data_IF_335468613461
#
_entry.id   IF_335468613461
#
_cell.length_a   1.000
_cell.length_b   1.000
_cell.length_c   1.000
_cell.angle_alpha   90.00
_cell.angle_beta   90.00
_cell.angle_gamma   90.00
#
_symmetry.space_group_name_H-M   'P 1'
#
loop_
_entity.id
_entity.type
_entity.pdbx_description
1 polymer ?
#
# COMPACT_ATOMS: atom_id res chain seq x y z
N UNK A 1 2.31 32.39 2.44
CA UNK A 1 1.66 31.19 3.57
C UNK A 1 0.80 30.86 2.91
N UNK A 2 -0.28 31.19 2.02
CA UNK A 2 -1.58 30.47 0.58
C UNK A 2 -0.31 29.67 -0.05
N UNK A 3 0.42 30.02 -0.68
CA UNK A 3 1.37 29.35 -1.71
C UNK A 3 1.95 28.28 -1.03
N UNK A 4 2.04 28.25 -0.19
CA UNK A 4 3.13 27.23 0.76
C UNK A 4 2.31 25.75 1.15
N UNK A 5 1.03 26.44 1.63
CA UNK A 5 -0.27 25.37 1.96
C UNK A 5 -0.62 24.98 0.85
N UNK A 6 -0.80 25.74 -0.56
CA UNK A 6 -1.09 25.07 -2.31
C UNK A 6 -0.17 24.22 -2.34
N UNK A 7 0.95 24.41 -2.40
CA UNK A 7 1.83 23.25 -2.98
C UNK A 7 2.03 22.32 -1.92
N UNK A 8 2.09 22.50 -0.73
CA UNK A 8 1.97 21.47 0.15
C UNK A 8 1.17 20.54 -0.09
N UNK A 9 -0.09 20.79 -0.14
CA UNK A 9 -1.50 20.00 -0.83
C UNK A 9 -1.44 18.96 -1.92
N UNK A 10 -0.94 19.67 -2.87
CA UNK A 10 -0.43 19.08 -3.84
C UNK A 10 0.96 17.78 -4.48
N UNK A 11 1.47 18.54 -3.52
CA UNK A 11 2.56 17.10 -3.07
C UNK A 11 1.94 16.20 -2.11
N UNK A 12 1.23 15.86 -1.19
CA UNK A 12 0.89 15.10 -0.48
C UNK A 12 -0.85 14.49 -1.59
N UNK A 13 -1.17 14.91 -2.36
CA UNK A 13 -2.13 14.14 -3.58
C UNK A 13 -1.02 13.67 -4.41
N UNK A 14 0.01 14.28 -4.50
CA UNK A 14 0.97 13.27 -6.27
C UNK A 14 0.94 12.55 -5.41
N UNK A 15 1.69 12.33 -4.30
CA UNK A 15 2.25 11.28 -3.45
C UNK A 15 1.21 9.90 -2.95
N UNK A 16 -0.20 10.46 -2.80
CA UNK A 16 -1.32 9.60 -2.52
C UNK A 16 -1.45 9.26 -4.41
N UNK A 17 -1.67 9.82 -5.48
CA UNK A 17 -1.28 9.55 -7.14
C UNK A 17 -0.79 8.15 -7.09
N UNK A 18 1.10 8.43 -7.21
CA UNK A 18 1.96 7.47 -7.20
C UNK A 18 1.78 6.07 -6.29
N UNK A 19 1.26 6.23 -5.23
CA UNK A 19 0.61 4.96 -4.26
C UNK A 19 0.01 4.74 -4.83
N UNK A 20 -1.48 4.93 -5.41
CA UNK A 20 -2.32 4.20 -5.88
C UNK A 20 -1.44 3.39 -7.12
N UNK A 21 -0.89 3.54 -8.47
CA UNK A 21 0.20 3.02 -9.18
C UNK A 21 0.27 1.66 -8.68
N UNK A 22 1.43 2.09 -7.40
CA UNK A 22 2.02 0.95 -6.74
C UNK A 22 1.06 -0.26 -6.28
N UNK A 23 0.32 0.20 -5.60
CA UNK A 23 -1.01 -0.59 -4.90
C UNK A 23 -1.43 -1.94 -5.91
N UNK A 24 -2.21 -0.81 -6.84
CA UNK A 24 -2.60 -1.81 -8.03
C UNK A 24 -1.53 -2.34 -8.40
N UNK A 25 -0.18 -2.26 -8.85
CA UNK A 25 0.65 -2.88 -9.70
C UNK A 25 0.98 -4.16 -8.77
N UNK A 26 1.15 -4.05 -7.25
CA UNK A 26 1.44 -5.32 -6.59
C UNK A 26 -0.10 -6.12 -6.34
N UNK A 27 -1.15 -5.47 -6.00
CA UNK A 27 -2.54 -6.10 -6.25
C UNK A 27 -2.68 -7.50 -7.25
N UNK A 28 -2.56 -7.09 -8.50
CA UNK A 28 -2.61 -7.88 -9.84
C UNK A 28 -2.04 -8.75 -9.81
N UNK A 29 -0.49 -8.76 -8.85
CA UNK A 29 0.36 -10.35 -9.04
C UNK A 29 -0.60 -11.14 -8.41
N UNK A 30 -1.71 -10.86 -7.14
CA UNK A 30 -2.35 -12.11 -6.22
C UNK A 30 -3.14 -13.32 -7.70
N UNK A 31 -3.09 -13.04 -8.90
CA UNK A 31 -3.99 -13.62 -9.68
C UNK A 31 -2.99 -14.52 -10.49
N UNK A 32 -1.60 -15.27 -9.66
CA UNK A 32 -0.65 -15.92 -10.07
C UNK A 32 0.22 -15.59 -10.99
N UNK A 33 0.56 -14.41 -11.02
CA UNK A 33 1.52 -13.20 -11.38
C UNK A 33 2.80 -13.88 -10.61
N UNK A 34 3.16 -14.36 -9.23
CA UNK A 34 4.06 -14.11 -8.53
C UNK A 34 4.20 -15.83 -8.31
N UNK A 35 4.65 -16.39 -9.35
CA UNK A 35 5.37 -17.55 -9.09
C UNK A 35 6.40 -18.11 -10.26
N UNK A 36 7.19 -18.59 -9.68
CA UNK A 36 8.77 -19.20 -10.35
C UNK A 36 8.26 -19.57 -11.79
N UNK A 37 7.24 -20.31 -11.74
CA UNK A 37 6.93 -20.76 -13.03
C UNK A 37 6.90 -19.60 -14.74
N UNK A 38 6.99 -18.61 -14.09
CA UNK A 38 7.72 -17.51 -15.05
C UNK A 38 8.99 -17.61 -15.23
N UNK A 39 9.43 -17.93 -16.06
CA UNK A 39 10.70 -17.81 -16.57
C UNK A 39 11.07 -17.21 -17.15
N UNK A 40 10.88 -16.34 -18.00
CA UNK A 40 11.28 -15.38 -18.96
C UNK A 40 12.31 -14.81 -18.79
N UNK A 41 13.04 -14.13 -19.19
CA UNK A 41 13.81 -12.99 -18.65
C UNK A 41 13.05 -11.95 -18.16
N UNK A 42 12.36 -11.36 -18.95
CA UNK A 42 11.74 -10.30 -18.57
C UNK A 42 10.49 -10.31 -17.68
N UNK A 43 9.55 -11.38 -17.38
CA UNK A 43 8.96 -11.84 -15.93
C UNK A 43 9.57 -12.13 -15.18
N UNK A 44 10.95 -12.48 -15.39
CA UNK A 44 11.81 -12.53 -13.84
C UNK A 44 12.73 -11.16 -13.91
N UNK A 45 12.59 -10.23 -14.95
CA UNK A 45 13.05 -8.71 -14.29
C UNK A 45 11.99 -8.00 -14.00
N UNK A 46 10.65 -8.62 -14.12
CA UNK A 46 9.73 -7.17 -13.63
C UNK A 46 8.87 -7.97 -12.50
N UNK A 47 9.26 -9.31 -12.07
CA UNK A 47 9.39 -9.47 -10.81
C UNK A 47 10.31 -8.87 -9.65
N UNK A 48 11.30 -8.93 -10.06
CA UNK A 48 12.27 -8.43 -9.09
C UNK A 48 11.97 -6.98 -9.22
N UNK A 49 11.95 -6.33 -10.15
CA UNK A 49 11.50 -4.93 -9.61
C UNK A 49 10.28 -4.44 -8.80
N UNK A 50 9.56 -5.50 -9.09
CA UNK A 50 8.32 -5.31 -8.04
C UNK A 50 8.26 -6.21 -6.64
N UNK A 51 9.08 -6.48 -6.19
CA UNK A 51 9.53 -6.92 -4.82
C UNK A 51 10.76 -6.20 -4.71
N UNK A 52 11.61 -5.60 -4.92
CA UNK A 52 12.51 -4.23 -4.81
C UNK A 52 11.77 -3.14 -4.41
N UNK A 53 10.94 -2.46 -5.80
CA UNK A 53 10.93 -0.84 -5.60
C UNK A 53 9.36 -0.81 -5.09
N UNK A 54 8.71 -1.51 -5.62
CA UNK A 54 7.00 -1.93 -5.38
C UNK A 54 6.55 -2.43 -4.07
N UNK A 55 6.64 -3.75 -3.61
CA UNK A 55 6.02 -3.96 -2.69
C UNK A 55 6.29 -3.63 -0.98
N UNK A 56 5.35 -3.73 -0.42
CA UNK A 56 5.44 -2.94 1.16
C UNK A 56 5.80 -1.82 0.58
N UNK A 57 6.79 -0.52 -0.46
CA UNK A 57 6.31 0.42 -0.42
C UNK A 57 5.35 1.46 -0.18
N UNK A 58 4.73 0.82 -1.37
CA UNK A 58 3.30 1.85 -1.73
C UNK A 58 1.94 2.01 -0.76
N UNK A 59 2.04 0.65 -0.07
CA UNK A 59 0.69 0.42 0.96
C UNK A 59 1.62 1.33 2.21
N UNK A 60 3.05 1.28 2.33
CA UNK A 60 3.38 1.83 3.65
C UNK A 60 3.69 3.37 3.09
N UNK A 61 3.68 3.47 2.27
CA UNK A 61 3.38 5.22 1.55
C UNK A 61 1.97 5.70 1.81
N UNK A 62 1.20 5.04 1.79
CA UNK A 62 -0.21 5.33 1.82
C UNK A 62 -0.86 5.40 3.03
N UNK A 63 -0.36 4.19 3.79
CA UNK A 63 -0.08 4.37 5.32
C UNK A 63 0.77 6.00 5.79
N UNK A 64 1.62 6.04 5.87
CA UNK A 64 1.86 7.55 6.16
C UNK A 64 1.11 8.54 5.99
N UNK A 65 0.32 9.01 5.00
CA UNK A 65 0.28 9.71 3.80
C UNK A 65 -1.60 9.57 4.70
N UNK A 66 -2.02 8.25 5.02
CA UNK A 66 -3.42 8.22 5.77
C UNK A 66 -2.60 8.89 7.33
N UNK A 67 -2.22 8.49 8.09
CA UNK A 67 -1.28 9.20 9.18
C UNK A 67 -1.37 11.03 9.46
N UNK A 68 -0.36 11.64 8.22
CA UNK A 68 -0.39 12.62 7.87
C UNK A 68 -1.59 13.60 8.07
N UNK A 69 -2.87 12.71 7.33
CA UNK A 69 -4.20 13.45 6.86
C UNK A 69 -4.84 13.17 8.12
N UNK A 70 -4.88 12.46 9.16
CA UNK A 70 -5.53 12.29 10.41
C UNK A 70 -5.17 13.23 11.09
N UNK A 71 -4.08 13.66 11.33
CA UNK A 71 -3.06 14.46 12.23
C UNK A 71 -3.93 15.88 11.48
N UNK A 72 -3.79 16.43 10.60
CA UNK A 72 -3.84 17.19 9.51
C UNK A 72 -5.69 17.60 10.02
N UNK A 73 -6.48 16.36 9.59
CA UNK A 73 -8.18 16.61 10.10
C UNK A 73 -8.34 16.96 11.21
N UNK A 74 -7.84 16.16 12.55
CA UNK A 74 -7.91 16.26 13.90
C UNK A 74 -7.15 18.15 14.30
N UNK A 75 -6.72 19.13 13.85
CA UNK A 75 -6.42 20.43 13.57
C UNK A 75 -7.27 21.10 12.64
N UNK A 76 -7.93 20.43 12.32
CA UNK A 76 -9.48 21.42 11.34
C UNK A 76 -10.23 21.87 11.67
N UNK A 77 -10.54 23.14 11.85
CA UNK A 77 -11.67 23.55 12.02
C UNK A 77 -12.78 23.13 11.96
N UNK A 78 -12.92 22.49 11.23
CA UNK A 78 -14.20 21.17 10.81
C UNK A 78 -14.16 20.25 11.69
N UNK A 79 -12.58 19.94 13.19
CA UNK A 79 -12.79 18.67 13.17
C UNK A 79 -14.08 18.67 14.77
N UNK A 80 -14.66 17.57 15.27
CA UNK A 80 -15.35 17.33 15.76
C UNK A 80 -15.07 15.23 15.47
N UNK A 81 -14.94 15.20 17.43
CA UNK A 81 -15.12 13.36 17.38
C UNK A 81 -16.44 12.82 16.89
N UNK A 82 -17.67 13.66 16.47
CA UNK A 82 -18.38 13.08 15.83
C UNK A 82 -18.49 13.02 14.13
N UNK A 83 -17.82 14.25 13.86
CA UNK A 83 -17.04 13.74 12.38
C UNK A 83 -16.24 12.57 12.04
N UNK A 84 -15.16 12.84 13.31
CA UNK A 84 -14.23 11.74 13.00
C UNK A 84 -14.72 10.23 13.00
N UNK A 85 -16.04 10.09 14.01
CA UNK A 85 -16.50 8.91 14.08
C UNK A 85 -17.28 8.52 12.80
N UNK A 86 -18.26 9.58 12.36
CA UNK A 86 -18.99 9.13 11.24
C UNK A 86 -17.66 8.78 9.62
N UNK A 87 -16.69 9.48 9.63
CA UNK A 87 -15.52 9.49 9.02
C UNK A 87 -15.31 8.32 8.97
N UNK A 88 -14.86 7.37 10.14
CA UNK A 88 -14.74 6.13 9.91
C UNK A 88 -15.37 5.21 9.62
N UNK A 89 -16.71 5.49 9.98
CA UNK A 89 -17.74 4.41 9.88
C UNK A 89 -17.91 4.01 8.36
N UNK A 90 -18.01 5.07 7.98
CA UNK A 90 -18.57 5.10 6.05
C UNK A 90 -17.05 4.36 5.55
N UNK A 91 -15.65 4.53 6.12
CA UNK A 91 -14.33 3.92 5.78
C UNK A 91 -14.71 2.69 5.62
N UNK A 92 -14.94 2.26 7.02
CA UNK A 92 -15.42 0.80 7.55
C UNK A 92 -16.03 0.22 6.37
N UNK A 93 -17.43 0.80 6.29
CA UNK A 93 -18.43 0.46 5.13
C UNK A 93 -17.48 0.36 4.16
N UNK A 94 -17.37 1.12 3.50
CA UNK A 94 -16.35 0.99 2.29
C UNK A 94 -15.89 -0.39 1.95
N UNK A 95 -14.81 -0.34 2.93
CA UNK A 95 -14.08 -1.68 3.25
C UNK A 95 -14.27 -2.89 3.44
N UNK A 96 -15.31 -2.89 3.94
CA UNK A 96 -16.28 -4.26 4.32
C UNK A 96 -17.51 -4.31 2.71
N UNK A 97 -17.32 -3.40 2.02
CA UNK A 97 -18.50 -3.73 0.69
C UNK A 97 -17.32 -4.17 -0.19
N UNK A 98 -15.79 -3.91 -0.08
CA UNK A 98 -15.25 -4.10 -1.12
C UNK A 98 -14.28 -5.13 -0.36
N UNK A 99 -14.31 -5.73 0.69
CA UNK A 99 -13.62 -7.00 0.63
C UNK A 99 -14.94 -8.48 0.50
N UNK A 100 -15.98 -7.64 0.41
CA UNK A 100 -17.20 -8.91 -0.26
C UNK A 100 -16.47 -9.63 -1.65
N UNK A 101 -15.52 -8.61 -2.42
CA UNK A 101 -15.38 -8.48 -3.75
C UNK A 101 -14.13 -8.86 -3.91
N UNK A 102 -13.00 -8.79 -2.97
CA UNK A 102 -11.58 -9.10 -3.38
C UNK A 102 -10.93 -9.13 -1.33
N UNK A 103 -10.54 -9.66 -1.29
CA UNK A 103 -9.82 -10.19 -0.07
C UNK A 103 -8.86 -9.38 0.46
N UNK A 104 -7.66 -8.75 -0.85
CA UNK A 104 -6.40 -7.43 -0.11
C UNK A 104 -7.51 -6.06 0.30
N UNK A 105 -8.47 -6.28 0.91
CA UNK A 105 -9.05 -5.07 1.25
C UNK A 105 -8.07 -4.07 2.50
N UNK A 106 -7.44 -2.96 2.38
CA UNK A 106 -6.86 -2.34 3.17
C UNK A 106 -8.16 -1.17 3.62
N UNK A 107 -8.89 -0.55 3.30
CA UNK A 107 -9.87 0.46 3.78
C UNK A 107 -10.36 -0.27 5.61
N UNK A 108 -10.91 -1.58 5.37
CA UNK A 108 -11.07 -1.82 6.60
C UNK A 108 -10.14 -1.70 7.76
N UNK A 109 -9.16 -2.17 7.64
CA UNK A 109 -8.30 -2.01 8.35
C UNK A 109 -7.28 -0.66 8.70
N UNK A 110 -7.44 0.27 8.00
CA UNK A 110 -7.34 1.86 8.24
C UNK A 110 -8.90 2.22 8.69
N UNK A 111 -9.73 1.52 8.71
CA UNK A 111 -10.85 2.28 9.70
C UNK A 111 -10.63 2.00 10.93
N UNK A 112 -10.34 0.60 11.47
CA UNK A 112 -9.86 0.09 12.58
C UNK A 112 -8.45 0.59 13.18
N UNK A 113 -7.37 0.57 12.87
CA UNK A 113 -6.45 1.10 13.48
C UNK A 113 -6.04 3.02 13.36
N UNK A 114 -7.22 3.26 12.67
CA UNK A 114 -7.40 4.60 12.92
C UNK A 114 -7.91 4.94 13.95
N UNK A 115 -9.20 4.01 14.54
CA UNK A 115 -9.39 4.02 15.85
C UNK A 115 -8.17 4.02 16.99
N UNK A 116 -7.07 3.10 17.01
CA UNK A 116 -6.06 2.98 17.70
C UNK A 116 -5.43 4.28 17.93
N UNK A 117 -4.90 5.04 16.57
CA UNK A 117 -4.56 6.40 16.41
C UNK A 117 -5.08 7.17 17.06
N UNK A 118 -6.17 7.44 16.90
CA UNK A 118 -7.10 8.16 17.80
C UNK A 118 -7.00 7.63 19.39
N UNK A 119 -6.92 6.64 19.94
CA UNK A 119 -6.21 6.68 21.61
C UNK A 119 -4.86 6.97 21.59
N UNK A 120 -4.24 6.96 20.90
CA UNK A 120 -2.78 7.25 20.62
C UNK A 120 -2.23 8.89 20.97
N UNK A 121 -3.59 9.55 20.16
CA UNK A 121 -3.44 10.95 20.26
C UNK A 121 -2.77 12.19 21.54
N UNK A 122 -3.22 11.35 22.61
CA UNK A 122 -2.60 12.48 23.74
C UNK A 122 -1.42 11.78 24.48
N UNK A 123 -0.38 10.68 23.35
CA UNK A 123 0.67 10.22 23.83
C UNK A 123 2.00 11.52 23.52
N UNK A 124 2.80 11.20 24.34
CA UNK A 124 4.10 12.28 24.01
C UNK A 124 4.93 11.64 22.93
N UNK A 125 5.18 12.77 21.90
CA UNK A 125 6.46 12.56 21.14
C UNK A 125 7.18 11.22 21.36
N UNK A 126 7.79 11.49 22.25
CA UNK A 126 9.12 10.02 22.92
C UNK A 126 8.20 9.08 22.98
N UNK A 127 6.99 8.97 23.43
CA UNK A 127 6.70 7.50 23.58
C UNK A 127 6.34 6.71 22.35
N UNK A 128 5.22 7.95 21.38
CA UNK A 128 5.18 7.31 20.05
C UNK A 128 6.41 6.73 19.53
N UNK A 129 7.39 7.47 19.29
CA UNK A 129 8.50 7.29 19.09
C UNK A 129 8.97 5.51 19.01
N UNK A 130 8.74 5.44 20.62
CA UNK A 130 9.29 4.29 21.01
C UNK A 130 8.33 3.15 21.01
N UNK A 131 6.98 3.43 20.74
CA UNK A 131 5.88 2.76 19.94
C UNK A 131 6.49 2.37 18.53
N UNK A 132 6.98 3.06 17.93
CA UNK A 132 6.75 2.77 16.24
C UNK A 132 7.91 1.64 16.04
N UNK A 133 8.96 2.32 16.94
CA UNK A 133 10.06 1.17 16.76
C UNK A 133 9.87 0.11 17.63
N UNK A 134 8.98 -0.36 18.40
CA UNK A 134 8.32 -1.49 19.15
C UNK A 134 6.86 -2.14 17.96
N UNK A 135 6.63 -1.52 17.41
CA UNK A 135 5.67 -2.00 16.35
C UNK A 135 6.28 -2.60 14.63
N UNK A 136 7.14 -1.62 14.49
CA UNK A 136 8.31 -2.27 13.58
C UNK A 136 9.00 -3.73 13.71
N UNK A 137 9.54 -3.93 15.19
CA UNK A 137 9.61 -5.01 15.55
C UNK A 137 9.15 -6.41 15.38
N UNK A 138 7.93 -5.52 15.69
CA UNK A 138 6.75 -6.50 15.71
C UNK A 138 6.72 -7.96 14.76
N UNK A 139 7.20 -7.21 13.16
CA UNK A 139 7.65 -8.42 12.15
C UNK A 139 8.79 -9.34 12.29
N UNK A 140 9.70 -8.81 12.20
CA UNK A 140 10.80 -9.85 12.30
C UNK A 140 10.69 -10.44 13.36
N UNK A 141 9.97 -10.15 14.94
CA UNK A 141 10.31 -10.71 15.81
C UNK A 141 9.36 -11.71 15.74
N UNK A 142 8.00 -11.64 14.92
CA UNK A 142 7.07 -12.44 15.09
C UNK A 142 7.48 -14.08 14.11
N UNK A 143 8.08 -13.62 12.81
CA UNK A 143 8.06 -14.47 12.43
C UNK A 143 9.54 -15.49 12.97
N UNK A 144 10.03 -14.85 13.54
CA UNK A 144 11.31 -15.30 14.84
C UNK A 144 10.56 -16.70 15.33
N UNK A 145 9.89 -16.26 16.26
CA UNK A 145 8.45 -16.98 17.06
C UNK A 145 8.02 -18.13 16.41
N UNK A 146 7.52 -18.07 14.78
CA UNK A 146 6.87 -18.72 14.28
C UNK A 146 7.09 -18.99 13.08
N UNK A 147 7.99 -19.36 12.85
CA UNK A 147 8.94 -19.96 11.47
C UNK A 147 8.60 -20.64 10.27
N UNK A 148 7.56 -22.08 11.11
CA UNK A 148 6.75 -22.48 10.45
C UNK A 148 5.99 -22.18 9.38
N UNK A 149 5.15 -20.90 9.46
CA UNK A 149 4.39 -20.26 8.35
C UNK A 149 4.65 -20.33 7.12
N UNK A 150 5.73 -20.36 6.50
CA UNK A 150 6.36 -19.75 5.29
C UNK A 150 6.61 -21.40 4.76
N UNK A 151 7.28 -22.08 5.72
CA UNK A 151 8.28 -23.25 5.10
C UNK A 151 7.68 -24.24 4.19
N UNK A 152 6.44 -24.37 4.05
CA UNK A 152 5.51 -25.47 3.96
C UNK A 152 5.23 -25.40 2.44
N UNK A 153 5.13 -24.65 1.59
CA UNK A 153 5.05 -24.68 -0.02
C UNK A 153 5.55 -24.01 -1.03
N UNK A 154 6.61 -23.72 -1.27
CA UNK A 154 7.24 -22.83 -1.98
C UNK A 154 7.95 -24.19 -3.20
N UNK A 155 7.22 -24.56 -4.37
CA UNK A 155 7.69 -25.54 -5.08
C UNK A 155 9.28 -25.25 -5.52
N UNK A 156 10.19 -26.53 -5.37
CA UNK A 156 11.53 -26.55 -5.74
C UNK A 156 11.91 -26.48 -7.08
N UNK A 157 11.26 -26.52 -7.92
CA UNK A 157 10.95 -26.52 -9.59
C UNK A 157 10.37 -25.68 -10.19
N UNK A 158 10.83 -25.19 -11.49
CA UNK A 158 9.67 -24.98 -12.39
C UNK A 158 8.56 -25.73 -12.77
N UNK A 159 8.65 -26.91 -12.77
CA UNK A 159 7.55 -28.11 -13.48
C UNK A 159 6.43 -28.03 -12.36
N UNK A 160 7.23 -28.24 -11.24
CA UNK A 160 6.34 -28.36 -9.89
C UNK A 160 5.69 -26.72 -9.63
N UNK A 161 6.10 -25.91 -9.79
CA UNK A 161 5.10 -24.69 -10.07
C UNK A 161 4.34 -24.02 -11.06
N UNK A 162 4.58 -24.70 -12.27
CA UNK A 162 3.51 -24.82 -13.07
C UNK A 162 2.44 -25.62 -12.94
N UNK A 163 3.02 -26.75 -12.07
CA UNK A 163 1.96 -28.00 -11.55
C UNK A 163 0.93 -27.16 -10.36
N UNK A 164 1.35 -26.37 -9.63
CA UNK A 164 0.15 -25.60 -8.31
C UNK A 164 -0.49 -24.85 -9.55
N UNK A 165 0.58 -23.63 -10.19
CA UNK A 165 -0.70 -22.67 -10.97
C UNK A 165 -1.90 -23.27 -11.74
N UNK A 166 -1.94 -25.02 -11.92
CA UNK A 166 -2.57 -25.16 -12.95
C UNK A 166 -4.11 -25.89 -11.57
N UNK A 167 -3.54 -26.42 -10.85
CA UNK A 167 -4.05 -26.89 -9.29
C UNK A 167 -4.98 -25.62 -8.78
N UNK A 168 -4.04 -24.63 -8.38
CA UNK A 168 -4.79 -23.50 -7.48
C UNK A 168 -5.59 -22.39 -8.47
N UNK A 169 -5.55 -22.63 -10.19
CA UNK A 169 -6.26 -22.15 -10.86
C UNK A 169 -7.43 -23.13 -11.01
N UNK A 170 -7.91 -24.06 -10.54
CA UNK A 170 -8.85 -25.28 -10.41
C UNK A 170 -9.23 -25.10 -9.25
N UNK A 171 -8.69 -25.17 -8.01
CA UNK A 171 -9.48 -24.72 -6.88
C UNK A 171 -9.85 -23.66 -6.78
N UNK A 172 -9.20 -22.27 -7.17
CA UNK A 172 -9.78 -21.27 -6.92
C UNK A 172 -11.04 -20.67 -7.73
N UNK A 173 -12.08 -20.52 -6.04
CA UNK A 173 -13.45 -20.13 -6.42
C UNK A 173 -13.62 -18.99 -7.53
N UNK A 174 -12.39 -18.12 -7.79
CA UNK A 174 -12.82 -17.19 -8.50
C UNK A 174 -13.24 -16.74 -9.76
N UNK A 175 -11.96 -18.16 -10.05
CA UNK A 175 -11.69 -18.61 -11.43
C UNK A 175 -13.92 -20.05 -11.95
N UNK A 176 -13.78 -20.57 -11.42
CA UNK A 176 -15.14 -21.52 -11.43
C UNK A 176 -16.01 -21.04 -10.66
N UNK A 177 -16.35 -20.36 -9.59
CA UNK A 177 -17.54 -19.73 -9.37
C UNK A 177 -18.50 -18.66 -10.16
N UNK A 178 -19.53 -18.92 -9.58
CA UNK A 178 -20.45 -17.76 -9.76
C UNK A 178 -20.19 -16.28 -8.89
N UNK A 179 -20.44 -15.11 -9.15
CA UNK A 179 -20.68 -14.37 -8.28
C UNK A 179 -20.96 -14.46 -7.08
N UNK A 180 -22.30 -14.76 -6.76
CA UNK A 180 -22.69 -15.24 -5.77
C UNK A 180 -22.05 -16.47 -4.78
N UNK A 181 -21.50 -17.01 -5.21
CA UNK A 181 -20.30 -18.52 -4.55
C UNK A 181 -19.00 -17.69 -4.53
N UNK A 182 -18.75 -16.91 -5.17
CA UNK A 182 -17.41 -15.50 -4.73
C UNK A 182 -18.06 -14.85 -3.32
N UNK A 183 -18.75 -14.39 -3.62
CA UNK A 183 -19.39 -12.91 -2.73
C UNK A 183 -19.45 -14.23 -1.30
N UNK A 184 -20.25 -15.34 -1.04
CA UNK A 184 -20.55 -16.34 -0.69
C UNK A 184 -19.03 -16.38 0.57
N UNK A 185 -17.95 -17.20 -0.13
CA UNK A 185 -16.50 -17.11 -0.08
C UNK A 185 -15.86 -16.17 0.97
N UNK A 186 -16.09 -15.12 0.13
CA UNK A 186 -15.05 -13.66 0.95
C UNK A 186 -16.22 -12.93 1.96
N UNK A 187 -17.33 -13.66 2.03
CA UNK A 187 -18.65 -13.50 3.40
C UNK A 187 -17.73 -14.31 4.77
N UNK A 188 -17.49 -15.39 4.65
CA UNK A 188 -16.98 -16.79 5.64
C UNK A 188 -15.51 -15.76 5.79
N UNK A 189 -14.87 -15.54 4.88
CA UNK A 189 -13.52 -14.56 4.91
C UNK A 189 -12.79 -13.51 5.93
N UNK A 190 -14.33 -12.88 5.56
CA UNK A 190 -14.34 -11.32 6.36
C UNK A 190 -13.56 -11.40 8.37
N UNK A 191 -14.23 -12.07 8.74
CA UNK A 191 -13.90 -12.70 10.27
C UNK A 191 -12.66 -12.83 10.49
N UNK A 192 -11.87 -13.48 9.50
CA UNK A 192 -10.65 -14.14 9.67
C UNK A 192 -9.87 -13.22 9.73
N UNK A 193 -10.01 -12.39 8.38
CA UNK A 193 -9.20 -11.19 7.96
C UNK A 193 -8.79 -10.16 9.13
N UNK A 194 -10.23 -9.62 9.85
CA UNK A 194 -10.27 -8.69 10.84
C UNK A 194 -9.51 -9.27 12.00
N UNK A 195 -9.17 -10.42 12.20
CA UNK A 195 -8.56 -10.95 13.38
C UNK A 195 -7.69 -11.36 13.00
N UNK A 196 -7.00 -11.42 11.62
CA UNK A 196 -5.69 -12.12 11.20
C UNK A 196 -4.67 -10.83 11.42
N UNK A 197 -4.89 -9.38 10.74
CA UNK A 197 -4.51 -8.06 10.98
C UNK A 197 -4.09 -7.65 12.46
N UNK A 198 -4.92 -8.46 13.76
CA UNK A 198 -4.42 -8.55 14.86
C UNK A 198 -3.39 -9.77 15.65
N UNK A 199 -3.65 -10.87 15.27
CA UNK A 199 -3.10 -12.33 15.35
C UNK A 199 -2.14 -12.03 14.58
N UNK A 200 -1.40 -11.57 13.49
CA UNK A 200 0.03 -11.80 12.25
C UNK A 200 0.56 -10.40 12.45
N UNK A 201 1.22 -10.44 13.39
CA UNK A 201 2.37 -8.81 13.68
C UNK A 201 2.51 -8.15 11.90
N UNK A 202 2.47 -9.52 11.47
CA UNK A 202 3.30 -8.78 10.23
C UNK A 202 3.00 -7.78 8.83
N UNK A 203 1.22 -7.32 9.34
CA UNK A 203 0.65 -6.74 8.78
C UNK A 203 -0.13 -4.99 9.62
N UNK A 204 -1.16 -5.81 10.34
CA UNK A 204 -1.72 -4.56 10.99
C UNK A 204 -1.33 -3.90 11.70
N UNK A 205 0.24 -4.49 12.53
CA UNK A 205 0.97 -3.43 13.66
C UNK A 205 1.47 -2.86 13.01
N UNK A 206 2.25 -2.96 11.52
CA UNK A 206 3.51 -2.51 10.90
C UNK A 206 2.69 -1.66 9.80
N UNK A 207 1.47 -1.80 10.11
CA UNK A 207 0.66 -0.43 8.62
C UNK A 207 0.02 0.50 10.25
N UNK A 208 0.05 0.55 11.49
CA UNK A 208 0.24 1.19 12.21
C UNK A 208 0.92 2.20 12.78
N UNK A 209 2.03 1.20 12.95
CA UNK A 209 3.89 2.10 12.61
C UNK A 209 4.07 3.29 11.63
N UNK A 210 3.67 2.30 10.32
CA UNK A 210 3.60 4.01 9.64
C UNK A 210 2.32 4.63 9.67
N UNK A 211 1.10 4.91 10.59
CA UNK A 211 0.61 5.62 10.59
C UNK A 211 1.10 6.93 11.49
N UNK A 212 1.74 6.30 12.64
CA UNK A 212 2.12 6.86 13.24
C UNK A 212 3.28 7.64 12.81
N UNK A 213 4.36 7.05 12.25
CA UNK A 213 5.21 7.59 11.38
C UNK A 213 4.55 9.25 11.15
N UNK A 214 3.46 8.86 9.85
CA UNK A 214 3.07 9.80 9.01
C UNK A 214 2.60 11.04 9.97
N UNK A 215 1.84 10.88 10.97
CA UNK A 215 1.10 11.71 12.24
C UNK A 215 2.34 12.38 13.13
N UNK A 216 3.69 11.87 13.34
CA UNK A 216 5.02 12.32 14.10
C UNK A 216 5.42 13.01 13.36
N UNK A 217 5.45 13.10 11.65
CA UNK A 217 5.61 14.18 10.52
C UNK A 217 4.74 15.15 10.52
N UNK A 218 3.76 14.86 10.78
CA UNK A 218 2.74 16.11 10.75
C UNK A 218 3.04 16.94 11.86
N UNK A 219 3.15 16.28 13.08
CA UNK A 219 3.21 16.71 14.56
C UNK A 219 3.93 17.44 14.57
N UNK A 220 5.55 17.11 13.82
CA UNK A 220 6.79 17.88 14.06
C UNK A 220 6.90 18.30 13.28
N UNK A 221 6.07 19.26 12.28
CA UNK A 221 6.14 20.07 11.23
C UNK A 221 6.97 19.86 10.25
N UNK A 222 7.78 18.96 10.01
CA UNK A 222 8.93 18.00 9.11
C UNK A 222 8.47 18.23 8.21
N UNK A 223 7.14 18.52 7.40
CA UNK A 223 6.37 18.36 6.31
C UNK A 223 6.58 19.95 5.79
N UNK A 224 6.93 20.95 6.76
CA UNK A 224 6.74 22.70 6.62
C UNK A 224 8.18 22.50 5.24
N UNK A 225 7.65 23.44 4.50
CA UNK A 225 8.77 24.02 2.98
C UNK A 225 9.95 24.88 3.82
N UNK A 226 11.16 24.61 3.62
CA UNK A 226 12.42 25.36 4.15
C UNK A 226 12.52 25.18 5.27
N UNK A 227 11.85 24.17 5.99
CA UNK A 227 12.71 23.56 7.65
C UNK A 227 14.04 23.02 7.49
N UNK A 228 14.37 22.64 6.10
CA UNK A 228 15.66 21.96 6.42
C UNK A 228 16.11 22.28 5.00
N UNK A 229 18.09 22.79 4.90
CA UNK A 229 18.38 23.26 3.94
C UNK A 229 18.20 22.01 2.14
N UNK A 230 18.00 22.69 1.68
CA UNK A 230 17.84 22.04 0.41
C UNK A 230 19.16 20.85 0.00
N UNK A 231 20.27 21.25 0.35
CA UNK A 231 21.08 19.80 0.09
C UNK A 231 21.22 18.58 1.01
N UNK A 232 20.63 19.30 2.65
CA UNK A 232 20.45 17.56 3.37
C UNK A 232 19.21 17.08 2.58
N UNK A 233 18.37 17.99 2.05
CA UNK A 233 17.35 17.10 1.70
C UNK A 233 17.74 15.89 0.44
N UNK A 234 18.78 16.88 -0.42
CA UNK A 234 19.21 16.10 -1.58
C UNK A 234 20.03 14.96 -0.94
N UNK A 235 20.85 14.83 -0.24
CA UNK A 235 21.47 13.86 0.50
C UNK A 235 20.71 12.90 1.28
N UNK A 236 19.66 13.24 1.78
CA UNK A 236 18.83 12.04 2.58
C UNK A 236 18.16 11.32 1.40
N UNK A 237 17.87 11.94 0.39
CA UNK A 237 16.90 11.38 -1.20
C UNK A 237 18.02 10.20 -1.42
N UNK A 238 19.15 10.91 -1.48
CA UNK A 238 20.71 9.87 -2.21
C UNK A 238 20.80 8.96 -1.41
N UNK A 239 21.12 9.20 -0.16
CA UNK A 239 21.21 7.96 0.82
C UNK A 239 19.94 7.13 0.64
N UNK A 240 18.57 7.24 1.17
CA UNK A 240 18.12 6.30 1.38
C UNK A 240 17.80 5.53 -0.34
N UNK A 241 17.59 5.98 -1.30
CA UNK A 241 17.68 5.53 -2.69
C UNK A 241 19.13 4.16 -2.47
N UNK A 242 20.50 4.73 -2.47
CA UNK A 242 21.46 3.65 -2.16
C UNK A 242 21.03 3.19 -1.46
N UNK A 243 20.97 3.07 -0.05
CA UNK A 243 20.91 2.40 0.96
C UNK A 243 20.04 1.35 0.84
N UNK A 244 18.82 1.95 0.93
CA UNK A 244 17.74 1.13 0.14
C UNK A 244 17.56 0.06 -0.67
N UNK A 245 18.03 0.20 -1.41
CA UNK A 245 18.12 -0.53 -2.64
C UNK A 245 19.41 -1.66 -2.33
N UNK A 246 20.58 -1.11 -1.85
CA UNK A 246 21.46 -2.21 -1.43
C UNK A 246 20.98 -3.25 -0.64
N UNK A 247 20.45 -3.14 0.58
CA UNK A 247 19.84 -3.57 1.73
C UNK A 247 18.50 -4.65 1.45
N UNK A 248 17.69 -4.34 0.66
CA UNK A 248 16.63 -4.83 -0.32
C UNK A 248 17.07 -5.72 -1.30
N UNK A 249 17.94 -5.29 -1.67
CA UNK A 249 19.04 -6.09 -3.11
C UNK A 249 19.87 -7.36 -2.59
N UNK A 250 20.29 -7.49 -1.34
CA UNK A 250 21.24 -7.82 -0.15
C UNK A 250 20.04 -9.08 -0.20
N UNK A 251 18.55 -8.55 0.55
CA UNK A 251 18.22 -9.51 1.14
C UNK A 251 17.21 -9.99 0.37
N UNK A 252 16.61 -9.97 -0.90
CA UNK A 252 16.79 -10.58 -1.98
C UNK A 252 17.19 -11.42 -2.51
N UNK A 253 18.70 -11.43 -2.59
CA UNK A 253 19.29 -12.20 -3.34
C UNK A 253 20.35 -13.04 -2.70
N UNK A 254 20.34 -13.04 -1.70
CA UNK A 254 21.34 -13.09 -0.56
C UNK A 254 20.33 -14.04 1.00
N UNK A 255 19.96 -13.45 1.21
CA UNK A 255 19.51 -13.68 2.89
C UNK A 255 18.40 -14.52 2.93
N UNK A 256 17.41 -13.90 1.69
CA UNK A 256 16.05 -15.01 1.42
C UNK A 256 16.61 -16.21 0.83
N UNK A 257 17.19 -16.85 -0.25
CA UNK A 257 17.24 -17.66 -0.50
C UNK A 257 18.10 -18.89 0.61
N UNK A 258 19.53 -17.88 1.50
CA UNK A 258 20.00 -18.77 2.21
C UNK A 258 18.92 -19.19 3.26
N UNK A 259 17.99 -18.38 3.69
CA UNK A 259 16.59 -18.69 4.66
C UNK A 259 15.79 -20.07 4.70
N UNK A 260 15.64 -19.99 2.88
CA UNK A 260 15.19 -21.42 2.51
C UNK A 260 15.71 -22.77 1.69
N UNK A 261 17.22 -21.78 2.01
CA UNK A 261 18.80 -23.27 1.68
C UNK A 261 18.95 -23.98 3.39
N UNK A 262 19.30 -24.99 3.23
CA UNK A 262 19.77 -26.14 4.17
C UNK A 262 21.44 -25.41 4.58
N UNK A 263 21.63 -24.06 4.20
CA UNK A 263 23.20 -23.77 4.73
C UNK A 263 23.40 -23.41 5.93
N UNK A 264 22.68 -23.59 6.87
CA UNK A 264 22.59 -23.44 8.14
C UNK A 264 22.91 -24.48 9.30
N UNK A 265 24.69 -24.87 9.23
CA UNK A 265 25.08 -25.33 10.29
C UNK A 265 25.90 -24.34 11.27
N UNK A 266 25.97 -23.60 11.00
CA UNK A 266 26.60 -22.40 11.84
C UNK A 266 25.55 -21.63 12.69
N UNK A 267 24.22 -21.28 11.58
CA UNK A 267 23.21 -20.39 11.96
C UNK A 267 22.00 -20.88 12.19
N UNK A 268 21.39 -20.88 13.05
CA UNK A 268 19.90 -21.44 13.00
C UNK A 268 19.06 -20.85 11.89
N UNK A 269 18.08 -21.23 11.32
CA UNK A 269 16.99 -20.73 10.20
C UNK A 269 16.16 -19.82 10.67
N UNK A 270 16.13 -19.24 12.16
CA UNK A 270 15.41 -18.15 12.54
C UNK A 270 16.34 -17.31 12.82
N UNK A 271 17.76 -17.32 12.80
CA UNK A 271 18.42 -16.41 12.96
C UNK A 271 18.50 -15.49 12.10
N UNK A 272 19.02 -16.29 10.60
CA UNK A 272 18.95 -15.92 9.39
C UNK A 272 17.85 -15.24 8.82
N UNK A 273 16.47 -15.83 9.58
CA UNK A 273 15.39 -14.97 9.12
C UNK A 273 14.96 -13.91 9.80
N UNK A 274 15.31 -13.65 11.03
CA UNK A 274 15.32 -12.45 12.01
C UNK A 274 15.69 -11.59 11.58
N UNK A 275 17.44 -12.01 10.61
CA UNK A 275 18.34 -10.88 9.93
C UNK A 275 17.54 -10.30 8.69
N UNK A 276 16.98 -11.00 7.97
CA UNK A 276 16.48 -11.13 6.86
C UNK A 276 15.66 -10.50 6.48
N UNK A 277 14.38 -10.51 7.72
CA UNK A 277 13.48 -9.62 7.89
C UNK A 277 13.25 -7.82 8.44
N UNK A 278 14.80 -8.41 9.27
CA UNK A 278 15.07 -6.87 9.62
C UNK A 278 15.35 -5.89 8.64
N UNK A 279 16.31 -6.28 7.92
CA UNK A 279 16.75 -6.25 6.72
C UNK A 279 15.46 -5.42 5.48
N UNK A 280 14.68 -6.72 5.41
CA UNK A 280 13.64 -6.06 4.33
C UNK A 280 13.05 -5.08 5.05
N UNK A 281 12.57 -5.15 6.39
CA UNK A 281 11.97 -3.66 6.84
C UNK A 281 12.43 -2.59 6.99
N UNK A 282 14.18 -2.43 7.58
CA UNK A 282 15.07 -1.07 6.99
C UNK A 282 14.70 -0.60 5.95
N UNK A 283 15.03 -2.06 4.59
CA UNK A 283 14.89 -1.59 3.76
C UNK A 283 13.79 -1.27 2.76
N UNK A 284 12.51 -1.30 3.37
CA UNK A 284 10.81 -0.67 3.18
C UNK A 284 10.70 0.11 3.89
N UNK A 285 11.91 0.54 4.65
CA UNK A 285 11.40 1.90 5.47
C UNK A 285 12.25 3.22 4.86
N UNK A 286 13.67 3.23 4.38
CA UNK A 286 14.39 3.92 3.73
C UNK A 286 13.23 3.92 2.09
N UNK A 287 13.53 3.15 1.26
CA UNK A 287 12.53 2.76 -0.30
C UNK A 287 11.29 3.72 -0.09
N UNK A 288 10.51 3.53 0.80
CA UNK A 288 8.96 4.45 0.82
C UNK A 288 9.22 5.63 1.19
N UNK A 289 10.68 6.32 2.24
CA UNK A 289 10.84 7.41 2.58
C UNK A 289 11.95 8.45 1.11
N UNK A 290 12.71 7.33 0.40
CA UNK A 290 13.05 7.66 -1.21
C UNK A 290 11.92 8.00 -1.98
N UNK A 291 10.91 7.38 -1.86
CA UNK A 291 9.55 7.20 -2.97
C UNK A 291 9.33 8.71 -2.70
N UNK A 292 9.11 8.85 -1.40
CA UNK A 292 8.29 10.41 -0.78
C UNK A 292 9.17 11.67 -0.92
N UNK A 293 10.61 11.21 -0.69
CA UNK A 293 11.09 12.41 -1.20
C UNK A 293 11.20 12.61 -2.56
N UNK A 294 11.73 12.02 -3.70
CA UNK A 294 11.39 12.30 -4.85
C UNK A 294 10.13 12.62 -5.11
N UNK A 295 9.37 12.46 -5.19
CA UNK A 295 8.42 13.48 -5.48
C UNK A 295 7.71 14.46 -4.49
N UNK A 296 8.12 14.54 -3.63
CA UNK A 296 8.29 16.34 -2.59
C UNK A 296 9.48 16.77 -3.56
N UNK A 297 10.71 16.16 -3.89
CA UNK A 297 11.71 16.94 -4.50
C UNK A 297 11.14 17.76 -5.88
N UNK A 298 10.77 16.72 -6.19
CA UNK A 298 9.83 17.15 -7.88
C UNK A 298 9.02 18.34 -8.23
N UNK A 299 8.19 18.21 -6.84
CA UNK A 299 7.21 18.84 -6.81
C UNK A 299 7.43 20.75 -6.23
N UNK A 300 8.64 20.49 -5.23
CA UNK A 300 9.61 21.67 -4.75
C UNK A 300 9.96 22.34 -5.40
N UNK A 301 10.78 21.82 -6.61
CA UNK A 301 12.15 22.28 -7.58
C UNK A 301 10.79 22.71 -8.72
N UNK A 302 9.73 22.31 -8.77
CA UNK A 302 9.34 22.36 -10.34
C UNK A 302 9.57 21.71 -11.66
N UNK A 303 10.14 20.17 -11.43
CA UNK A 303 10.51 19.28 -11.62
C UNK A 303 9.14 18.33 -11.91
N UNK A 304 9.02 18.40 -13.62
CA UNK A 304 7.92 17.12 -14.17
C UNK A 304 6.43 17.91 -13.54
N UNK A 305 6.07 19.39 -13.53
CA UNK A 305 5.07 19.43 -13.34
C UNK A 305 3.45 19.12 -14.09
N UNK A 306 4.03 18.46 -15.36
CA UNK A 306 2.84 17.80 -15.85
C UNK A 306 2.45 17.12 -15.19
N UNK A 307 3.32 16.07 -14.60
CA UNK A 307 3.57 14.56 -14.18
C UNK A 307 2.65 14.92 -12.47
N UNK A 308 3.27 15.84 -12.19
CA UNK A 308 2.83 16.06 -10.55
C UNK A 308 1.87 16.62 -10.41
N UNK A 309 1.25 17.47 -11.19
CA UNK A 309 -0.27 17.84 -11.10
C UNK A 309 -1.32 16.54 -11.64
N UNK A 310 -1.05 15.84 -12.63
CA UNK A 310 -2.00 14.69 -13.10
C UNK A 310 -1.64 13.82 -11.61
N UNK A 311 -0.43 13.49 -11.01
CA UNK A 311 -0.85 12.84 -9.99
C UNK A 311 -1.76 12.69 -8.85
N UNK A 312 -1.79 14.02 -8.92
CA UNK A 312 -2.14 14.94 -7.70
C UNK A 312 -3.39 15.26 -8.34
N UNK A 313 -3.96 15.15 -9.60
CA UNK A 313 -5.46 14.81 -9.54
C UNK A 313 -6.12 13.37 -9.73
N UNK A 314 -5.04 12.50 -9.61
CA UNK A 314 -5.31 11.16 -9.11
C UNK A 314 -5.38 10.96 -7.96
N UNK A 315 -4.65 11.81 -6.91
CA UNK A 315 -4.60 11.22 -5.38
C UNK A 315 -5.65 11.89 -5.25
N UNK A 316 -6.29 13.11 -5.62
CA UNK A 316 -7.68 13.78 -4.99
C UNK A 316 -8.51 12.87 -5.40
N UNK A 317 -8.72 11.92 -5.76
CA UNK A 317 -9.54 10.69 -6.17
C UNK A 317 -9.03 9.40 -5.86
N UNK A 318 -8.50 9.03 -4.92
CA UNK A 318 -8.05 8.32 -4.58
C UNK A 318 -9.11 7.25 -4.24
N UNK A 319 -9.69 7.45 -3.42
CA UNK A 319 -10.80 6.15 -3.02
C UNK A 319 -11.71 5.99 -4.27
N UNK A 320 -11.88 6.83 -5.16
CA UNK A 320 -12.72 6.48 -6.48
C UNK A 320 -11.91 5.37 -7.15
N UNK A 321 -10.75 5.91 -7.49
CA UNK A 321 -9.63 5.32 -8.07
C UNK A 321 -9.12 3.92 -7.24
N UNK A 322 -8.96 3.81 -6.44
CA UNK A 322 -8.82 2.32 -5.91
C UNK A 322 -10.07 1.65 -6.02
N UNK A 323 -11.34 1.82 -5.29
CA UNK A 323 -12.41 0.77 -5.45
C UNK A 323 -12.32 0.57 -7.10
N UNK A 324 -12.15 1.41 -8.22
CA UNK A 324 -12.36 1.09 -9.37
C UNK A 324 -11.69 0.38 -10.06
N UNK A 325 -10.50 0.36 -10.01
CA UNK A 325 -9.19 -0.86 -9.55
C UNK A 325 -9.96 -2.11 -9.97
N UNK A 326 -10.37 -2.53 -8.52
CA UNK A 326 -10.93 -3.81 -8.17
C UNK A 326 -11.96 -4.12 -9.00
N UNK A 327 -13.25 -3.27 -9.16
CA UNK A 327 -13.96 -3.77 -10.40
C UNK A 327 -13.49 -3.75 -11.81
N UNK A 328 -12.20 -3.23 -11.79
CA UNK A 328 -11.71 -3.13 -13.50
C UNK A 328 -10.52 -4.81 -13.59
N UNK A 329 -9.97 -4.88 -12.66
CA UNK A 329 -9.31 -6.74 -12.35
C UNK A 329 -10.35 -7.67 -12.19
N UNK A 330 -10.99 -7.74 -11.27
CA UNK A 330 -11.68 -8.39 -10.87
C UNK A 330 -12.57 -9.46 -12.44
N UNK A 331 -13.25 -7.85 -13.27
CA UNK A 331 -13.81 -8.22 -14.48
C UNK A 331 -12.53 -8.66 -15.65
N UNK A 332 -11.49 -8.57 -15.18
CA UNK A 332 -10.13 -8.84 -16.03
C UNK A 332 -9.70 -10.40 -15.37
N UNK A 333 -9.68 -10.82 -14.52
CA UNK A 333 -9.26 -12.13 -13.64
C UNK A 333 -10.23 -13.40 -13.32
N UNK A 334 -11.26 -12.50 -12.49
CA UNK A 334 -12.10 -13.71 -12.61
C UNK A 334 -13.19 -14.56 -13.40
N UNK A 335 -13.51 -15.30 -13.25
CA UNK A 335 -14.30 -16.48 -14.51
C UNK A 335 -15.44 -16.16 -14.66
N UNK A 336 -16.46 -15.21 -14.07
CA UNK A 336 -17.57 -14.30 -14.81
C UNK A 336 -16.71 -13.40 -15.80
N UNK A 337 -15.84 -12.60 -15.86
CA UNK A 337 -15.27 -12.32 -16.79
C UNK A 337 -14.57 -12.56 -18.00
N UNK A 338 -13.22 -11.98 -17.78
CA UNK A 338 -12.53 -12.38 -18.84
C UNK A 338 -11.54 -13.86 -18.72
N UNK A 339 -11.58 -14.05 -17.68
CA UNK A 339 -10.91 -15.87 -17.06
C UNK A 339 -9.61 -15.55 -17.38
N UNK A 340 -8.57 -14.65 -16.64
CA UNK A 340 -7.30 -14.40 -17.06
C UNK A 340 -6.26 -14.56 -15.75
N UNK A 341 -6.73 -15.38 -14.69
CA UNK A 341 -6.02 -15.50 -13.50
C UNK A 341 -5.22 -16.75 -13.97
N UNK A 342 -4.74 -16.66 -13.22
CA UNK A 342 -3.14 -17.55 -13.69
C UNK A 342 -2.44 -17.75 -15.00
N UNK A 343 -3.05 -17.14 -15.84
CA UNK A 343 -2.53 -17.17 -17.29
C UNK A 343 -1.72 -15.54 -17.47
N UNK A 344 -1.96 -14.73 -16.77
CA UNK A 344 -0.98 -13.55 -17.21
C UNK A 344 0.47 -13.57 -16.69
N UNK A 345 1.43 -13.80 -16.79
CA UNK A 345 2.86 -13.78 -16.37
C UNK A 345 3.39 -12.49 -16.22
N UNK A 346 4.54 -12.11 -14.98
CA UNK A 346 4.65 -10.41 -14.46
C UNK A 346 4.46 -9.38 -15.58
N UNK A 347 5.47 -9.73 -16.75
CA UNK A 347 5.45 -8.75 -17.93
C UNK A 347 4.23 -8.68 -18.54
N UNK A 348 3.10 -9.09 -18.48
CA UNK A 348 1.66 -8.89 -19.35
C UNK A 348 1.06 -7.65 -18.16
N UNK A 349 1.30 -8.47 -16.82
CA UNK A 349 0.61 -7.91 -15.40
C UNK A 349 1.03 -6.61 -15.30
N UNK A 350 2.35 -5.88 -15.80
CA UNK A 350 2.92 -4.58 -15.42
C UNK A 350 2.41 -4.17 -16.43
N UNK A 351 2.18 -4.18 -18.02
CA UNK A 351 1.69 -4.06 -18.93
C UNK A 351 -0.04 -3.52 -18.84
N UNK A 352 -0.43 -4.15 -18.11
CA UNK A 352 -1.97 -4.15 -17.50
C UNK A 352 -2.16 -3.25 -16.31
N UNK A 353 -1.25 -2.98 -15.55
CA UNK A 353 -1.20 -2.26 -14.38
C UNK A 353 -0.92 -0.81 -15.16
N UNK A 354 0.11 -0.72 -16.09
CA UNK A 354 0.42 0.82 -16.79
C UNK A 354 -0.73 1.23 -17.31
N UNK A 355 -1.50 0.66 -18.10
CA UNK A 355 -2.56 0.55 -19.02
C UNK A 355 -3.67 0.99 -18.33
N UNK A 356 -3.91 0.52 -17.11
CA UNK A 356 -5.28 0.55 -16.97
C UNK A 356 -4.94 2.18 -15.72
N UNK A 357 -3.59 2.20 -14.81
CA UNK A 357 -3.49 3.14 -14.61
C UNK A 357 -3.89 4.83 -15.10
N UNK A 358 -2.94 4.61 -16.44
CA UNK A 358 -2.97 5.57 -17.41
C UNK A 358 -4.78 6.08 -18.09
N UNK A 359 -5.69 4.89 -18.45
CA UNK A 359 -6.84 5.22 -18.20
C UNK A 359 -7.28 6.03 -17.31
N UNK A 360 -7.07 5.62 -15.90
CA UNK A 360 -7.31 6.48 -14.71
C UNK A 360 -7.18 7.45 -14.60
N UNK A 361 -5.68 7.89 -14.86
CA UNK A 361 -4.99 9.04 -15.10
C UNK A 361 -5.59 10.42 -15.74
N UNK A 362 -6.37 9.60 -17.22
CA UNK A 362 -7.02 10.45 -18.03
C UNK A 362 -8.26 10.72 -17.27
N UNK A 363 -8.81 9.50 -17.25
CA UNK A 363 -10.07 9.93 -16.49
C UNK A 363 -10.19 11.02 -15.13
N UNK A 364 -9.23 10.62 -14.47
CA UNK A 364 -9.10 11.61 -12.97
C UNK A 364 -9.15 13.45 -13.60
N UNK A 365 -8.56 13.69 -14.72
CA UNK A 365 -7.95 14.76 -15.56
C UNK A 365 -9.32 15.27 -15.95
N UNK A 366 -10.16 14.40 -16.58
CA UNK A 366 -11.46 14.61 -17.21
C UNK A 366 -12.30 15.09 -16.66
N UNK A 367 -12.53 14.34 -15.01
CA UNK A 367 -13.81 14.40 -14.12
C UNK A 367 -13.37 15.67 -13.52
N UNK A 368 -12.47 15.46 -13.41
CA UNK A 368 -11.65 16.75 -12.00
C UNK A 368 -11.84 18.43 -13.24
N UNK A 369 -12.02 18.65 -14.50
CA UNK A 369 -12.36 19.86 -15.19
C UNK A 369 -14.28 20.20 -14.77
N UNK A 370 -14.81 19.37 -14.71
CA UNK A 370 -16.33 19.52 -14.13
C UNK A 370 -16.89 19.50 -12.66
N UNK A 371 -15.97 18.47 -11.88
CA UNK A 371 -16.25 18.67 -10.46
C UNK A 371 -15.24 18.55 -9.53
N UNK A 372 -15.43 19.53 -8.30
CA UNK A 372 -14.62 19.27 -7.08
C UNK A 372 -13.62 18.27 -6.45
N UNK A 373 -14.25 16.73 -6.75
CA UNK A 373 -13.79 15.73 -6.24
C UNK A 373 -14.36 14.21 -6.83
N UNK A 374 -13.16 13.32 -5.79
CA UNK A 374 -14.39 12.34 -6.91
C UNK A 374 -15.36 11.43 -6.44
N UNK A 375 -16.37 10.46 -7.39
CA UNK A 375 -18.03 10.51 -6.52
C UNK A 375 -18.34 10.37 -5.11
N UNK A 376 -16.80 9.32 -4.62
CA UNK A 376 -17.04 8.09 -3.60
C UNK A 376 -16.35 9.08 -2.36
N UNK A 377 -15.42 9.84 -2.88
CA UNK A 377 -14.97 11.08 -1.91
C UNK A 377 -16.09 12.26 -1.72
N UNK A 378 -16.68 12.30 -2.54
CA UNK A 378 -17.30 12.89 -1.83
C UNK A 378 -18.92 12.55 -0.87
N UNK A 379 -19.43 11.33 -1.41
CA UNK A 379 -20.24 11.03 -0.87
C UNK A 379 -19.70 10.53 1.08
N UNK A 380 -18.34 10.03 0.98
CA UNK A 380 -17.83 10.23 2.19
C UNK A 380 -17.58 11.69 3.06
N UNK A 381 -17.25 12.76 2.37
CA UNK A 381 -17.09 14.34 2.59
C UNK A 381 -18.81 14.68 3.42
N UNK A 382 -19.80 14.06 2.34
CA UNK A 382 -20.84 14.46 3.02
C UNK A 382 -21.11 13.63 4.36
N UNK A 383 -21.27 12.38 4.03
CA UNK A 383 -21.76 11.59 5.26
C UNK A 383 -20.42 12.36 6.50
N UNK A 384 -19.63 12.62 6.28
CA UNK A 384 -18.29 12.66 7.33
C UNK A 384 -19.25 14.21 8.14
N UNK A 385 -19.56 15.47 7.17
CA UNK A 385 -19.82 16.80 7.49
C UNK A 385 -21.72 16.75 8.05
N UNK A 386 -21.99 15.46 7.70
CA UNK A 386 -23.70 15.60 7.50
C UNK A 386 -24.55 16.71 6.69
N UNK A 387 -23.50 17.39 5.43
CA UNK A 387 -23.81 18.27 5.10
C UNK A 387 -23.72 18.21 3.24
N UNK A 388 -24.88 18.77 2.27
CA UNK A 388 -24.64 18.85 1.33
C UNK A 388 -23.65 19.47 0.92
N UNK A 389 -22.58 18.95 0.42
CA UNK A 389 -21.62 19.69 -0.71
C UNK A 389 -21.97 19.56 -2.21
N UNK A 390 -21.58 20.81 -2.93
CA UNK A 390 -21.68 20.79 -4.16
C UNK A 390 -20.56 20.19 -4.99
N UNK A 391 -20.81 19.04 -5.63
CA UNK A 391 -19.85 18.20 -6.40
C UNK A 391 -19.29 19.36 -7.28
N UNK A 392 -20.66 19.48 -8.39
CA UNK A 392 -19.78 20.80 -9.49
C UNK A 392 -18.77 21.63 -9.23
N UNK A 393 -18.25 22.68 -9.97
CA UNK A 393 -17.52 23.31 -9.95
C UNK A 393 -18.27 24.40 -10.77
N UNK A 394 -18.70 25.63 -9.23
CA UNK A 394 -19.55 26.86 -9.72
C UNK A 394 -18.49 27.30 -11.42
#
# INVERSE_FOLDING_TARGET
>A
MREAESGRIVTLDALRGIALFGILFVNLFSYGADSIAWSSVSDRSVWLVKHILFESKFWGLYSILFGISFYLFMRSARFSYRALGRRLIILFLFGAIHALIFEGDILMLYAELAVLLLLLHGISTRWLFVLVIALCMSFPLGHFIQPDRDADSSPESVVEAERWLTEDRADDVRVYGTPSEILLAHTDFIPEVFWADFQYPDSGLVVLAFFLIGYLMARSDVLQSGRYPAHLKGRLLIGCWLLGLLLMTLEQTVLRPLGYSAFSESLSTREVTLLGDTIYLLATLLLTAAWFLTVQHCAEHGRFPSVINMLARAGRMSLTLYLSQTLIFTTIFYGYGFDQAYRLGPSQVFLLAVSIYAVQLVFASLWLRWFCTGPLEWVWRMGTHGQREAIRRQ
#
